data_IF_319834083718
#
_entry.id   IF_319834083718
#
_cell.length_a   1.000
_cell.length_b   1.000
_cell.length_c   1.000
_cell.angle_alpha   90.00
_cell.angle_beta   90.00
_cell.angle_gamma   90.00
#
_symmetry.space_group_name_H-M   'P 1'
#
loop_
_entity.id
_entity.type
_entity.pdbx_description
1 polymer ?
#
# COMPACT_ATOMS: atom_id res chain seq x y z
N UNK A 1 -4.46 -8.08 30.04
CA UNK A 1 -4.64 -6.37 29.88
C UNK A 1 -3.61 -5.45 29.06
N UNK A 2 -3.19 -5.49 28.07
CA UNK A 2 -2.50 -4.91 26.97
C UNK A 2 -2.79 -3.45 26.83
N UNK A 3 -1.90 -2.86 27.55
CA UNK A 3 -1.75 -1.20 27.35
C UNK A 3 -1.31 -1.03 26.08
N UNK A 4 -2.39 -0.63 25.50
CA UNK A 4 -2.39 0.13 23.83
C UNK A 4 -1.12 1.19 24.30
N UNK A 5 0.28 0.96 23.81
CA UNK A 5 1.24 2.03 23.11
C UNK A 5 0.74 2.67 22.25
N UNK A 6 0.33 4.12 23.18
CA UNK A 6 -0.74 5.15 22.43
C UNK A 6 0.15 5.64 20.95
N UNK A 7 1.42 5.27 20.88
CA UNK A 7 1.92 5.45 19.45
C UNK A 7 2.83 4.45 18.71
N UNK A 8 2.11 3.04 19.15
CA UNK A 8 2.73 2.26 18.18
C UNK A 8 1.88 1.74 16.99
N UNK A 9 1.16 2.37 16.72
CA UNK A 9 0.16 1.96 15.45
C UNK A 9 1.16 3.13 14.49
N UNK A 10 1.19 4.60 14.94
CA UNK A 10 2.12 5.16 14.10
C UNK A 10 3.42 4.93 14.02
N UNK A 11 4.22 4.19 15.12
CA UNK A 11 5.81 3.78 14.23
C UNK A 11 5.22 2.98 13.62
N UNK A 12 4.93 1.83 13.60
CA UNK A 12 4.49 0.98 12.59
C UNK A 12 4.16 1.14 10.60
N UNK A 13 3.07 2.19 10.96
CA UNK A 13 3.00 2.88 9.37
C UNK A 13 3.98 3.98 9.08
N UNK A 14 5.34 4.62 9.94
CA UNK A 14 6.17 5.44 9.27
C UNK A 14 7.46 4.13 9.23
N UNK A 15 7.31 3.07 9.74
CA UNK A 15 8.41 1.72 9.45
C UNK A 15 7.76 1.25 7.72
N UNK A 16 6.85 1.47 7.69
CA UNK A 16 6.04 1.01 6.49
C UNK A 16 6.44 1.86 5.52
N UNK A 17 6.32 3.00 5.53
CA UNK A 17 6.78 3.95 4.45
C UNK A 17 7.80 3.91 4.07
N UNK A 18 8.97 3.95 5.35
CA UNK A 18 10.60 3.66 4.86
C UNK A 18 10.66 2.61 3.76
N UNK A 19 10.00 1.38 4.40
CA UNK A 19 10.34 0.37 3.19
C UNK A 19 9.50 0.48 2.04
N UNK A 20 8.10 0.97 1.89
CA UNK A 20 8.05 1.01 0.57
C UNK A 20 8.71 2.33 -0.44
N UNK A 21 9.59 3.07 0.41
CA UNK A 21 10.40 4.02 0.09
C UNK A 21 11.49 3.49 -0.70
N UNK A 22 12.13 2.53 0.23
CA UNK A 22 13.08 1.60 -0.32
C UNK A 22 13.07 0.95 -1.02
N UNK A 23 11.72 0.19 -1.36
CA UNK A 23 11.22 -0.23 -2.45
C UNK A 23 11.11 0.25 -3.60
N UNK A 24 10.35 1.31 -3.76
CA UNK A 24 10.11 2.02 -4.98
C UNK A 24 11.46 3.15 -5.56
N UNK A 25 12.68 3.04 -4.60
CA UNK A 25 13.97 3.11 -5.18
C UNK A 25 14.45 2.23 -5.78
N UNK A 26 14.98 1.12 -5.18
CA UNK A 26 15.09 -0.49 -5.61
C UNK A 26 14.88 -0.71 -7.01
N UNK A 27 13.25 -0.90 -7.46
CA UNK A 27 12.59 -1.08 -8.36
C UNK A 27 12.75 -0.08 -9.81
N UNK A 28 13.46 0.74 -10.08
CA UNK A 28 14.59 1.46 -10.70
C UNK A 28 15.35 0.84 -11.63
N UNK A 29 15.78 -0.24 -10.72
CA UNK A 29 16.44 -1.64 -11.63
C UNK A 29 16.34 -2.88 -11.11
N UNK A 30 15.97 -3.64 -11.72
CA UNK A 30 15.41 -5.18 -10.93
C UNK A 30 16.66 -5.83 -11.36
N UNK A 31 17.76 -6.06 -10.81
CA UNK A 31 19.11 -6.45 -11.39
C UNK A 31 18.88 -8.15 -11.57
N UNK A 32 17.87 -9.10 -10.93
CA UNK A 32 17.55 -10.55 -11.28
C UNK A 32 16.15 -10.22 -12.37
N UNK A 33 15.70 -10.73 -13.55
CA UNK A 33 14.37 -10.18 -13.86
C UNK A 33 13.58 -11.42 -13.82
N UNK A 34 14.46 -12.53 -12.98
CA UNK A 34 13.53 -13.50 -12.35
C UNK A 34 13.02 -13.30 -11.44
N UNK A 35 13.75 -12.38 -10.06
CA UNK A 35 12.57 -11.91 -9.11
C UNK A 35 12.08 -11.34 -9.01
N UNK A 36 11.22 -10.70 -10.18
CA UNK A 36 10.25 -10.16 -10.78
C UNK A 36 8.76 -10.58 -10.41
N UNK A 37 8.44 -12.01 -10.62
CA UNK A 37 7.96 -13.13 -10.21
C UNK A 37 7.71 -13.08 -8.44
N UNK A 38 8.40 -13.14 -7.90
CA UNK A 38 8.42 -12.85 -6.44
C UNK A 38 8.29 -11.95 -5.89
N UNK A 39 8.80 -10.85 -6.79
CA UNK A 39 8.50 -8.94 -6.84
C UNK A 39 6.57 -8.74 -6.25
N UNK A 40 6.26 -8.75 -7.69
CA UNK A 40 5.00 -8.98 -7.85
C UNK A 40 3.49 -10.08 -6.61
N UNK A 41 4.56 -11.22 -6.80
CA UNK A 41 3.57 -11.64 -5.27
C UNK A 41 3.68 -10.90 -3.75
N UNK A 42 5.01 -10.43 -3.46
CA UNK A 42 5.18 -9.76 -2.29
C UNK A 42 4.04 -7.99 -2.25
N UNK A 43 4.42 -7.55 -3.02
CA UNK A 43 3.68 -6.63 -3.59
C UNK A 43 1.89 -6.31 -3.48
N UNK A 44 1.22 -7.60 -3.96
CA UNK A 44 0.14 -7.95 -3.90
C UNK A 44 -0.15 -7.60 -2.65
N UNK A 45 0.29 -8.62 -2.01
CA UNK A 45 0.32 -9.24 -0.37
C UNK A 45 0.22 -7.86 0.83
N UNK A 46 1.19 -6.84 -0.20
CA UNK A 46 1.29 -5.59 0.72
C UNK A 46 0.27 -4.48 0.44
N UNK A 47 -0.27 -4.18 -1.02
CA UNK A 47 -1.63 -3.83 -1.68
C UNK A 47 -3.43 -4.38 -0.66
N UNK A 48 -2.91 -5.80 -0.70
CA UNK A 48 -4.22 -6.85 0.30
C UNK A 48 -4.42 -6.03 1.77
N UNK A 49 -2.99 -6.09 2.74
CA UNK A 49 -2.68 -5.31 4.01
C UNK A 49 -2.87 -3.89 3.87
N UNK A 50 -2.91 -3.27 3.12
CA UNK A 50 -2.97 -1.77 2.99
C UNK A 50 -4.73 -1.61 2.56
N UNK A 51 -5.18 -2.35 2.12
CA UNK A 51 -6.75 -2.45 2.02
C UNK A 51 -7.07 -2.78 3.14
N UNK A 52 -6.89 -3.91 4.02
CA UNK A 52 -7.24 -3.94 5.10
C UNK A 52 -6.81 -3.06 6.46
N UNK A 53 -6.03 -2.31 6.27
CA UNK A 53 -5.87 -1.26 6.73
C UNK A 53 -6.65 -0.37 6.48
N UNK A 54 -7.03 0.53 5.84
CA UNK A 54 -7.98 1.31 5.09
C UNK A 54 -9.45 1.08 5.62
N UNK A 55 -9.66 -0.65 5.60
CA UNK A 55 -11.11 -0.74 6.22
C UNK A 55 -11.30 -0.38 7.48
N UNK A 56 -10.26 -1.35 8.33
CA UNK A 56 -9.96 -1.25 10.10
C UNK A 56 -10.36 0.43 10.19
N UNK A 57 -9.31 1.44 9.75
CA UNK A 57 -9.95 2.85 9.87
C UNK A 57 -10.73 3.47 9.24
N UNK A 58 -11.59 2.97 8.55
CA UNK A 58 -12.57 3.37 8.00
C UNK A 58 -14.17 3.10 9.32
N UNK A 59 -13.60 1.60 9.57
CA UNK A 59 -14.83 1.11 10.59
C UNK A 59 -14.57 2.04 11.80
N UNK A 60 -13.54 2.04 12.21
CA UNK A 60 -13.26 2.98 13.36
C UNK A 60 -13.62 4.35 13.62
N UNK A 61 -13.60 5.07 12.00
CA UNK A 61 -14.17 6.62 12.04
C UNK A 61 -15.88 5.99 11.62
N UNK A 62 -16.41 5.40 11.40
CA UNK A 62 -17.91 5.07 11.44
C UNK A 62 -18.44 4.96 12.79
N UNK A 63 -17.44 4.57 13.38
CA UNK A 63 -17.93 4.02 15.01
C UNK A 63 -17.79 4.96 16.04
N UNK A 64 -17.26 5.88 15.45
CA UNK A 64 -16.43 7.09 16.62
C UNK A 64 -17.48 7.59 17.03
N UNK A 65 -17.92 8.29 18.54
CA UNK A 65 -19.08 8.74 19.07
C UNK A 65 -18.84 10.40 19.48
N UNK A 66 -19.59 11.12 18.28
CA UNK A 66 -19.34 12.48 19.13
C UNK A 66 -19.91 13.15 20.32
N UNK A 67 -18.93 13.46 20.66
CA UNK A 67 -18.79 14.20 22.07
C UNK A 67 -18.12 13.39 22.90
N UNK A 68 -17.61 12.10 22.86
CA UNK A 68 -17.08 10.96 24.01
C UNK A 68 -15.78 10.78 23.44
N UNK A 69 -15.25 10.66 21.92
CA UNK A 69 -14.20 10.37 21.85
C UNK A 69 -13.01 11.49 20.86
N UNK A 70 -14.02 12.59 20.88
CA UNK A 70 -13.66 13.92 20.08
C UNK A 70 -14.00 15.22 20.70
N UNK A 71 -13.23 16.27 20.90
CA UNK A 71 -13.64 17.20 21.52
C UNK A 71 -14.33 18.30 20.64
N UNK A 72 -14.90 17.78 19.57
CA UNK A 72 -15.12 18.65 18.22
C UNK A 72 -13.81 19.05 17.26
N UNK A 73 -14.58 19.74 16.25
CA UNK A 73 -13.61 20.05 14.91
C UNK A 73 -13.11 21.33 15.56
N UNK A 74 -11.95 21.32 15.00
CA UNK A 74 -11.75 23.27 14.74
C UNK A 74 -12.81 23.87 13.86
N UNK A 75 -13.08 25.27 14.14
CA UNK A 75 -14.24 25.93 13.79
C UNK A 75 -14.15 26.61 12.50
N UNK A 76 -14.05 25.49 11.39
CA UNK A 76 -13.94 25.07 9.88
C UNK A 76 -15.10 24.16 9.66
N UNK A 77 -15.41 23.36 10.99
CA UNK A 77 -16.18 22.23 10.11
C UNK A 77 -17.63 21.96 11.30
N UNK A 78 -18.74 21.23 11.02
CA UNK A 78 -19.88 21.16 11.80
C UNK A 78 -19.76 19.89 12.61
N UNK A 79 -19.01 19.37 13.12
CA UNK A 79 -18.65 18.32 14.00
C UNK A 79 -19.24 16.60 13.80
N UNK A 80 -20.26 16.81 12.70
CA UNK A 80 -20.72 15.55 12.04
C UNK A 80 -20.19 15.21 10.57
N UNK A 81 -19.43 15.73 10.12
CA UNK A 81 -19.05 16.04 8.75
C UNK A 81 -17.64 15.32 8.77
N UNK A 82 -16.43 15.61 9.37
CA UNK A 82 -15.15 15.40 8.89
C UNK A 82 -14.90 13.61 9.17
N UNK A 83 -15.69 13.29 9.94
CA UNK A 83 -15.26 11.52 10.99
C UNK A 83 -16.10 10.96 9.54
N UNK A 84 -17.24 11.11 9.12
CA UNK A 84 -18.06 10.23 8.15
C UNK A 84 -17.41 10.52 6.65
N UNK A 85 -16.77 12.18 6.44
CA UNK A 85 -15.98 12.10 5.11
C UNK A 85 -14.58 11.18 5.58
N UNK A 86 -14.27 10.69 6.37
CA UNK A 86 -12.81 10.31 6.30
C UNK A 86 -13.33 8.76 6.42
N UNK A 87 -14.12 8.35 7.56
CA UNK A 87 -14.72 7.15 6.85
C UNK A 87 -14.93 6.63 5.37
N UNK A 88 -15.55 7.62 4.60
CA UNK A 88 -16.05 7.29 3.16
C UNK A 88 -15.11 7.11 2.59
N UNK A 89 -14.11 8.47 2.82
CA UNK A 89 -12.54 8.12 1.86
C UNK A 89 -11.77 6.85 1.88
N UNK A 90 -11.84 6.24 3.29
CA UNK A 90 -11.12 5.06 3.79
C UNK A 90 -11.80 4.00 3.05
N UNK A 91 -12.93 3.92 2.46
CA UNK A 91 -13.45 2.78 2.12
C UNK A 91 -13.62 2.89 0.25
N UNK A 92 -13.49 3.87 0.08
CA UNK A 92 -13.10 4.72 -1.27
C UNK A 92 -11.74 4.14 -1.48
N UNK A 93 -10.94 4.35 -1.00
CA UNK A 93 -9.24 3.70 -1.08
C UNK A 93 -9.15 2.43 -0.77
N UNK A 94 -9.56 1.74 0.37
CA UNK A 94 -9.86 0.11 0.40
C UNK A 94 -10.52 -0.36 -1.02
N UNK A 95 -11.35 0.03 -1.38
CA UNK A 95 -12.03 -0.34 -3.27
C UNK A 95 -10.91 -0.11 -4.23
N UNK A 96 -9.96 1.11 -4.21
CA UNK A 96 -8.84 1.41 -5.19
C UNK A 96 -7.86 0.34 -4.66
N UNK A 97 -7.50 -0.40 -3.78
CA UNK A 97 -6.22 -0.68 -3.53
C UNK A 97 -6.84 -2.42 -3.90
N UNK A 98 -8.38 -2.81 -3.40
CA UNK A 98 -8.79 -4.07 -4.19
C UNK A 98 -8.76 -4.08 -5.62
N UNK A 99 -8.80 -3.30 -6.44
CA UNK A 99 -9.21 -3.23 -7.99
C UNK A 99 -6.93 -3.21 -8.34
N UNK A 100 -6.35 -2.67 -7.17
CA UNK A 100 -4.99 -2.64 -7.82
C UNK A 100 -4.61 -4.35 -7.49
N UNK A 101 -5.21 -4.71 -6.39
CA UNK A 101 -5.10 -6.25 -6.00
C UNK A 101 -4.67 -7.41 -6.93
N UNK A 102 -6.11 -6.76 -7.97
CA UNK A 102 -6.42 -8.01 -9.26
C UNK A 102 -5.35 -7.35 -10.18
N UNK A 103 -5.39 -6.45 -10.30
CA UNK A 103 -4.76 -5.52 -11.61
C UNK A 103 -2.83 -6.27 -11.54
N UNK A 104 -2.05 -6.17 -10.48
CA UNK A 104 -1.36 -6.85 -9.87
C UNK A 104 -0.98 -8.82 -9.86
N UNK A 105 -2.38 -8.89 -9.38
CA UNK A 105 -2.43 -10.74 -9.70
C UNK A 105 -2.29 -10.98 -11.34
N UNK A 106 -3.37 -10.34 -11.85
CA UNK A 106 -2.71 -10.36 -13.54
C UNK A 106 -1.32 -10.33 -13.77
N UNK A 107 -0.79 -9.01 -13.23
CA UNK A 107 0.29 -9.00 -13.85
C UNK A 107 1.29 -10.04 -13.47
N UNK A 108 1.24 -10.70 -12.40
CA UNK A 108 2.07 -11.47 -11.56
C UNK A 108 1.88 -12.96 -12.58
N UNK A 109 0.34 -13.07 -12.87
CA UNK A 109 -0.09 -14.35 -13.68
C UNK A 109 0.64 -14.22 -15.32
N UNK A 110 0.37 -13.12 -15.64
CA UNK A 110 1.25 -12.96 -16.72
C UNK A 110 3.20 -12.93 -17.10
N UNK A 111 3.38 -12.80 -15.60
CA UNK A 111 5.31 -12.85 -16.00
C UNK A 111 5.32 -14.16 -15.09
N UNK A 112 4.58 -14.58 -14.81
CA UNK A 112 4.75 -16.68 -14.69
C UNK A 112 5.24 -17.45 -15.91
N UNK A 113 4.94 -16.60 -16.92
CA UNK A 113 4.33 -17.62 -18.59
C UNK A 113 5.77 -16.81 -19.04
N UNK A 114 6.61 -16.00 -18.78
CA UNK A 114 7.92 -15.39 -19.01
C UNK A 114 9.07 -16.16 -18.57
N UNK A 115 9.71 -16.33 -19.71
CA UNK A 115 11.28 -17.15 -19.57
C UNK A 115 12.49 -16.09 -19.56
N UNK A 116 12.66 -15.72 -18.49
CA UNK A 116 13.87 -14.51 -18.30
C UNK A 116 14.97 -15.19 -18.24
N UNK A 117 16.24 -14.67 -19.25
CA UNK A 117 17.62 -14.78 -19.04
C UNK A 117 18.33 -14.71 -17.92
N UNK A 118 19.37 -15.42 -17.86
CA UNK A 118 20.01 -16.26 -16.13
C UNK A 118 21.41 -14.65 -15.68
N UNK A 119 21.01 -14.00 -16.67
CA UNK A 119 22.26 -13.24 -16.63
C UNK A 119 21.79 -11.82 -17.64
N UNK A 120 21.97 -10.48 -17.03
CA UNK A 120 21.90 -9.38 -17.91
C UNK A 120 23.20 -9.56 -19.09
N UNK A 121 22.79 -9.91 -20.11
CA UNK A 121 23.63 -10.08 -21.50
C UNK A 121 24.42 -8.57 -21.75
N UNK A 122 25.80 -8.58 -21.47
CA UNK A 122 26.30 -7.75 -22.01
C UNK A 122 26.76 -6.82 -22.82
N UNK A 123 25.68 -6.45 -23.22
CA UNK A 123 25.02 -5.99 -24.88
C UNK A 123 27.01 -4.43 -25.38
N UNK A 124 28.02 -5.27 -26.28
CA UNK A 124 28.92 -4.48 -26.26
C UNK A 124 28.25 -3.22 -27.47
N UNK A 125 28.89 -2.21 -26.77
CA UNK A 125 27.74 -1.02 -28.23
C UNK A 125 28.09 -1.28 -29.28
N UNK A 126 26.81 -1.16 -30.05
CA UNK A 126 26.82 -1.60 -31.52
C UNK A 126 27.47 -0.68 -32.30
N UNK A 127 28.26 -1.08 -33.47
CA UNK A 127 29.41 -0.46 -34.48
C UNK A 127 28.02 -0.45 -35.55
N UNK A 128 27.95 0.52 -35.93
CA UNK A 128 26.93 1.06 -36.32
C UNK A 128 27.99 0.38 -38.16
N UNK A 129 27.11 0.26 -39.10
CA UNK A 129 27.41 -0.70 -40.30
C UNK A 129 26.57 0.12 -41.26
#
# INVERSE_FOLDING_TARGET
MVTNEEAGQVRIAGELEERARMLAHSTRSVPVPSDSYFLLGELRATVDDLEQVCRQLGAWHAGVVDGVEYEGEDARGDGATGTVTAAAELDRAASALAAASQAIAAAHSANGVVRWAAEPVDHPPSSAQ
#
